data_IF_922933340418
#
_entry.id   IF_922933340418
#
_cell.length_a   1.000
_cell.length_b   1.000
_cell.length_c   1.000
_cell.angle_alpha   90.00
_cell.angle_beta   90.00
_cell.angle_gamma   90.00
#
_symmetry.space_group_name_H-M   'P 1'
#
loop_
_entity.id
_entity.type
_entity.pdbx_description
1 polymer ?
2 non-polymer ?
3 non-polymer ?
4 non-polymer ?
5 non-polymer ?
6 non-polymer ?
7 water ?
#
# COMPACT_ATOMS: atom_id res chain seq x y z
N UNK A 1 4.11 8.83 0.52
CA UNK A 1 3.34 10.06 0.11
C UNK A 1 3.97 11.35 0.59
N UNK A 2 3.26 12.46 0.37
CA UNK A 2 3.76 13.78 0.72
C UNK A 2 4.00 13.90 2.23
N UNK A 3 3.17 13.23 3.04
CA UNK A 3 3.31 13.27 4.50
C UNK A 3 4.71 12.75 4.91
N UNK A 4 5.13 11.63 4.31
CA UNK A 4 6.41 10.99 4.58
C UNK A 4 7.56 11.74 3.93
N UNK A 5 7.32 12.35 2.77
CA UNK A 5 8.32 13.22 2.12
C UNK A 5 8.71 14.43 3.01
N UNK A 6 7.69 15.08 3.56
CA UNK A 6 7.91 16.17 4.53
C UNK A 6 8.75 15.69 5.72
N UNK A 7 8.26 14.63 6.35
CA UNK A 7 8.93 13.92 7.46
C UNK A 7 10.39 13.56 7.25
N UNK A 8 10.66 12.89 6.16
CA UNK A 8 12.02 12.44 5.87
C UNK A 8 12.98 13.60 5.65
N UNK A 9 12.54 14.62 4.92
CA UNK A 9 13.35 15.81 4.59
C UNK A 9 13.70 16.62 5.85
N UNK A 10 12.74 16.77 6.76
CA UNK A 10 12.99 17.44 8.02
C UNK A 10 13.79 16.62 9.02
N UNK A 11 13.68 15.29 8.97
CA UNK A 11 14.50 14.41 9.79
C UNK A 11 16.00 14.60 9.49
N UNK A 12 16.33 14.55 8.20
CA UNK A 12 17.73 14.58 7.78
C UNK A 12 18.31 16.00 7.64
N UNK A 13 17.51 16.93 7.16
CA UNK A 13 18.04 18.25 6.79
C UNK A 13 17.85 19.30 7.86
N UNK A 14 18.42 20.50 7.63
CA UNK A 14 18.38 21.55 8.62
C UNK A 14 17.26 22.56 8.40
N UNK A 15 16.44 22.39 7.37
CA UNK A 15 15.48 23.43 7.03
C UNK A 15 14.05 22.94 6.81
N UNK A 16 13.12 23.87 6.95
CA UNK A 16 11.71 23.64 6.76
C UNK A 16 11.45 23.03 5.39
N UNK A 17 10.55 22.05 5.29
CA UNK A 17 10.16 21.54 3.96
C UNK A 17 9.53 22.61 3.05
N UNK A 18 9.01 23.68 3.65
CA UNK A 18 8.48 24.86 2.92
C UNK A 18 9.52 25.48 1.95
N UNK A 19 10.80 25.33 2.29
CA UNK A 19 11.91 25.87 1.50
C UNK A 19 12.03 25.25 0.10
N UNK A 20 11.41 24.09 -0.11
CA UNK A 20 11.53 23.35 -1.36
C UNK A 20 10.27 23.31 -2.17
N UNK A 21 9.30 24.17 -1.84
CA UNK A 21 7.97 24.04 -2.43
C UNK A 21 7.85 24.78 -3.79
N UNK A 22 8.53 25.91 -3.96
CA UNK A 22 8.72 26.49 -5.29
C UNK A 22 10.13 27.02 -5.33
N UNK A 23 11.05 26.25 -5.91
CA UNK A 23 12.47 26.56 -5.86
C UNK A 23 13.18 26.06 -7.11
N UNK A 24 13.93 26.96 -7.74
CA UNK A 24 14.63 26.65 -8.95
C UNK A 24 13.68 26.33 -10.06
N UNK A 25 14.12 25.46 -10.97
CA UNK A 25 13.34 24.98 -12.09
C UNK A 25 12.62 23.61 -11.83
N UNK A 26 13.05 22.88 -10.80
CA UNK A 26 12.49 21.55 -10.54
C UNK A 26 11.77 21.37 -9.21
N UNK A 27 12.12 22.12 -8.17
CA UNK A 27 11.54 21.87 -6.85
C UNK A 27 10.10 22.38 -6.77
N UNK A 28 9.16 21.44 -6.69
CA UNK A 28 7.73 21.75 -6.70
C UNK A 28 7.07 20.92 -7.78
N UNK A 29 5.78 21.12 -7.97
CA UNK A 29 4.99 20.35 -8.96
C UNK A 29 5.53 20.57 -10.37
N UNK A 30 5.92 19.48 -11.03
CA UNK A 30 6.52 19.54 -12.37
C UNK A 30 7.95 20.01 -12.37
N UNK A 31 8.36 20.61 -13.50
CA UNK A 31 9.70 21.16 -13.64
C UNK A 31 10.34 20.81 -14.97
N UNK A 32 11.05 21.78 -15.55
CA UNK A 32 11.73 21.62 -16.83
C UNK A 32 12.87 22.63 -16.86
N UNK A 33 13.93 22.33 -17.61
CA UNK A 33 15.07 23.24 -17.77
C UNK A 33 16.41 22.69 -17.32
N UNK A 34 17.39 23.58 -17.25
CA UNK A 34 18.68 23.27 -16.64
C UNK A 34 18.56 23.54 -15.13
N UNK A 35 18.91 22.55 -14.30
CA UNK A 35 18.85 22.80 -12.84
C UNK A 35 19.82 23.92 -12.38
N UNK A 36 19.31 24.84 -11.56
CA UNK A 36 20.07 26.03 -11.18
C UNK A 36 21.25 25.78 -10.23
N UNK A 37 21.14 24.71 -9.45
CA UNK A 37 22.14 24.40 -8.42
C UNK A 37 21.93 22.98 -7.89
N UNK A 38 22.66 22.62 -6.85
CA UNK A 38 22.64 21.30 -6.24
C UNK A 38 21.25 20.92 -5.78
N UNK A 39 20.62 21.80 -5.01
CA UNK A 39 19.25 21.57 -4.53
C UNK A 39 18.31 21.25 -5.69
N UNK A 40 18.44 22.00 -6.78
CA UNK A 40 17.59 21.83 -7.97
C UNK A 40 17.87 20.49 -8.66
N UNK A 41 19.13 20.07 -8.62
CA UNK A 41 19.53 18.72 -9.03
C UNK A 41 18.88 17.61 -8.16
N UNK A 42 18.88 17.81 -6.85
CA UNK A 42 18.21 16.86 -5.93
C UNK A 42 16.75 16.65 -6.31
N UNK A 43 16.06 17.76 -6.63
CA UNK A 43 14.67 17.73 -7.02
C UNK A 43 14.42 17.13 -8.43
N UNK A 44 15.33 17.38 -9.38
CA UNK A 44 15.26 16.68 -10.67
C UNK A 44 15.36 15.15 -10.48
N UNK A 45 16.35 14.69 -9.72
CA UNK A 45 16.48 13.29 -9.33
C UNK A 45 15.25 12.68 -8.65
N UNK A 46 14.64 13.43 -7.73
CA UNK A 46 13.42 12.97 -7.05
C UNK A 46 12.24 12.88 -8.03
N UNK A 47 12.10 13.90 -8.88
CA UNK A 47 11.12 13.89 -9.98
C UNK A 47 11.22 12.60 -10.81
N UNK A 48 12.47 12.21 -11.13
CA UNK A 48 12.76 10.97 -11.90
C UNK A 48 12.39 9.70 -11.15
N UNK A 49 12.72 9.68 -9.87
CA UNK A 49 12.41 8.52 -9.02
C UNK A 49 10.88 8.32 -8.95
N UNK A 50 10.16 9.41 -8.67
CA UNK A 50 8.69 9.36 -8.59
C UNK A 50 8.08 8.93 -9.93
N UNK A 51 8.69 9.37 -11.04
CA UNK A 51 8.24 8.99 -12.39
C UNK A 51 8.44 7.49 -12.56
N UNK A 52 9.61 7.00 -12.19
CA UNK A 52 9.88 5.57 -12.17
C UNK A 52 8.86 4.79 -11.31
N UNK A 53 8.59 5.27 -10.09
CA UNK A 53 7.62 4.64 -9.18
C UNK A 53 6.23 4.57 -9.80
N UNK A 54 5.83 5.63 -10.47
CA UNK A 54 4.55 5.63 -11.17
C UNK A 54 4.50 4.60 -12.30
N UNK A 55 5.60 4.46 -13.03
CA UNK A 55 5.67 3.48 -14.13
C UNK A 55 5.65 2.04 -13.64
N UNK A 56 6.14 1.82 -12.43
CA UNK A 56 6.10 0.53 -11.76
C UNK A 56 4.71 0.14 -11.20
N UNK A 57 3.75 1.08 -11.21
CA UNK A 57 2.40 0.84 -10.71
C UNK A 57 2.13 1.37 -9.30
N UNK A 58 2.87 2.38 -8.89
CA UNK A 58 2.76 2.96 -7.55
C UNK A 58 2.18 4.39 -7.57
N UNK A 59 1.78 4.89 -6.40
CA UNK A 59 1.26 6.25 -6.22
C UNK A 59 2.11 6.99 -5.17
N UNK A 60 3.22 7.57 -5.62
CA UNK A 60 4.24 8.12 -4.74
C UNK A 60 3.82 9.30 -3.89
N UNK A 61 2.77 10.00 -4.33
CA UNK A 61 2.28 11.18 -3.64
C UNK A 61 1.23 10.89 -2.55
N UNK A 62 0.62 9.70 -2.56
CA UNK A 62 -0.48 9.38 -1.63
C UNK A 62 -0.22 8.19 -0.73
N UNK A 63 0.50 7.19 -1.22
CA UNK A 63 0.66 5.96 -0.45
C UNK A 63 1.46 6.16 0.86
N UNK A 64 0.88 5.70 1.97
CA UNK A 64 1.55 5.75 3.26
C UNK A 64 2.60 4.62 3.43
N UNK A 65 3.66 4.91 4.18
CA UNK A 65 4.66 3.91 4.53
C UNK A 65 5.31 4.23 5.90
N UNK A 66 5.79 3.21 6.59
CA UNK A 66 6.45 3.36 7.88
C UNK A 66 7.94 3.55 7.70
N UNK A 67 8.51 4.33 8.59
CA UNK A 67 9.93 4.60 8.59
C UNK A 67 10.24 5.16 9.94
N UNK A 68 11.53 5.25 10.25
CA UNK A 68 12.01 5.79 11.55
C UNK A 68 13.10 6.81 11.28
N UNK A 69 13.13 7.86 12.09
CA UNK A 69 14.20 8.83 12.08
C UNK A 69 15.16 8.50 13.23
N UNK A 70 16.38 8.08 12.90
CA UNK A 70 17.37 7.69 13.96
C UNK A 70 18.71 8.41 13.69
N UNK A 71 19.14 9.27 14.62
CA UNK A 71 20.31 10.13 14.44
C UNK A 71 20.25 10.96 13.13
N UNK A 72 19.09 11.59 12.91
CA UNK A 72 18.84 12.44 11.72
C UNK A 72 19.07 11.68 10.44
N UNK A 73 18.71 10.40 10.44
CA UNK A 73 18.80 9.60 9.24
C UNK A 73 17.59 8.66 9.13
N UNK A 74 17.23 8.35 7.89
CA UNK A 74 16.01 7.64 7.57
C UNK A 74 16.26 6.13 7.50
N UNK A 75 15.46 5.40 8.26
CA UNK A 75 15.38 3.97 8.15
C UNK A 75 13.99 3.59 7.62
N UNK A 76 13.97 2.90 6.48
CA UNK A 76 12.72 2.48 5.81
C UNK A 76 12.25 1.11 6.30
N UNK A 77 10.98 1.02 6.70
CA UNK A 77 10.37 -0.23 7.15
C UNK A 77 9.54 -0.13 8.41
N UNK A 78 8.70 -1.16 8.69
CA UNK A 78 8.46 -2.33 7.88
C UNK A 78 7.68 -2.00 6.62
N UNK A 79 8.08 -2.57 5.48
CA UNK A 79 7.36 -2.40 4.19
C UNK A 79 6.39 -3.54 3.93
N UNK A 80 5.14 -3.22 3.61
CA UNK A 80 4.12 -4.24 3.28
C UNK A 80 4.16 -4.74 1.84
N UNK A 81 4.81 -3.98 0.97
CA UNK A 81 4.84 -4.31 -0.44
C UNK A 81 5.98 -3.54 -1.12
N UNK A 82 6.17 -3.79 -2.40
CA UNK A 82 7.26 -3.19 -3.17
C UNK A 82 7.15 -1.65 -3.28
N UNK A 83 5.94 -1.15 -3.49
CA UNK A 83 5.75 0.29 -3.63
C UNK A 83 6.20 1.03 -2.40
N UNK A 84 5.88 0.52 -1.21
CA UNK A 84 6.30 1.20 0.00
C UNK A 84 7.83 1.28 0.10
N UNK A 85 8.52 0.24 -0.36
CA UNK A 85 9.99 0.29 -0.31
C UNK A 85 10.55 1.25 -1.37
N UNK A 86 10.01 1.26 -2.60
CA UNK A 86 10.44 2.24 -3.62
C UNK A 86 10.23 3.71 -3.17
N UNK A 87 9.02 3.97 -2.68
CA UNK A 87 8.66 5.32 -2.22
C UNK A 87 9.62 5.79 -1.13
N UNK A 88 9.86 4.96 -0.14
CA UNK A 88 10.77 5.31 0.95
C UNK A 88 12.22 5.50 0.47
N UNK A 89 12.67 4.69 -0.47
CA UNK A 89 13.96 4.92 -1.12
C UNK A 89 14.03 6.30 -1.82
N UNK A 90 13.01 6.65 -2.59
CA UNK A 90 12.99 7.95 -3.27
C UNK A 90 13.11 9.12 -2.26
N UNK A 91 12.32 9.09 -1.19
CA UNK A 91 12.30 10.16 -0.20
C UNK A 91 13.58 10.19 0.66
N UNK A 92 14.06 9.03 1.06
CA UNK A 92 15.38 8.91 1.71
C UNK A 92 16.47 9.57 0.85
N UNK A 93 16.47 9.27 -0.44
CA UNK A 93 17.51 9.77 -1.32
C UNK A 93 17.47 11.31 -1.44
N UNK A 94 16.29 11.90 -1.65
CA UNK A 94 16.20 13.35 -1.74
C UNK A 94 16.55 14.00 -0.40
N UNK A 95 16.10 13.39 0.69
CA UNK A 95 16.39 13.86 2.04
C UNK A 95 17.90 13.89 2.28
N UNK A 96 18.58 12.79 1.98
CA UNK A 96 20.07 12.74 2.10
C UNK A 96 20.76 13.78 1.16
N UNK A 97 20.22 13.92 -0.05
CA UNK A 97 20.76 14.84 -1.06
C UNK A 97 20.68 16.31 -0.58
N UNK A 98 19.49 16.73 -0.18
CA UNK A 98 19.23 18.10 0.23
C UNK A 98 19.94 18.50 1.52
N UNK A 99 20.10 17.54 2.45
CA UNK A 99 20.83 17.78 3.71
C UNK A 99 22.32 18.15 3.54
N UNK A 100 22.91 17.79 2.40
CA UNK A 100 24.31 18.10 2.06
C UNK A 100 24.53 19.40 1.30
N UNK A 101 23.47 20.18 1.12
CA UNK A 101 23.52 21.36 0.25
C UNK A 101 23.36 22.68 1.00
N UNK A 102 23.90 23.71 0.37
CA UNK A 102 23.70 25.06 0.81
C UNK A 102 22.51 25.65 0.07
N UNK A 103 21.78 26.50 0.77
CA UNK A 103 20.54 27.08 0.26
C UNK A 103 20.85 28.38 -0.44
N UNK A 104 20.30 28.55 -1.64
CA UNK A 104 20.43 29.78 -2.40
C UNK A 104 19.09 30.47 -2.45
N UNK A 105 18.91 31.45 -1.56
CA UNK A 105 17.66 32.21 -1.40
C UNK A 105 17.12 32.74 -2.71
N UNK A 106 18.04 33.13 -3.59
CA UNK A 106 17.70 33.76 -4.86
C UNK A 106 16.89 32.83 -5.79
N UNK A 107 17.01 31.52 -5.58
CA UNK A 107 16.24 30.53 -6.35
C UNK A 107 14.85 30.20 -5.78
N UNK A 108 14.53 30.66 -4.57
CA UNK A 108 13.19 30.48 -4.02
C UNK A 108 12.22 31.36 -4.82
N UNK A 109 11.13 30.78 -5.30
CA UNK A 109 10.17 31.47 -6.21
C UNK A 109 10.86 32.04 -7.45
N UNK A 110 11.65 31.20 -8.11
CA UNK A 110 12.39 31.58 -9.29
C UNK A 110 11.42 31.65 -10.47
N UNK A 111 11.56 32.66 -11.36
CA UNK A 111 10.63 32.76 -12.49
C UNK A 111 10.76 31.59 -13.46
N UNK A 112 9.63 30.96 -13.74
CA UNK A 112 9.55 29.81 -14.65
C UNK A 112 9.94 30.19 -16.07
N UNK A 113 9.76 31.46 -16.43
CA UNK A 113 10.12 31.93 -17.76
C UNK A 113 11.63 31.85 -18.04
N UNK A 114 12.43 31.74 -16.98
CA UNK A 114 13.90 31.53 -17.11
C UNK A 114 14.34 30.06 -17.18
N UNK A 115 13.39 29.16 -17.07
CA UNK A 115 13.68 27.74 -17.17
C UNK A 115 13.49 27.26 -18.62
N UNK A 116 14.53 26.66 -19.19
CA UNK A 116 14.52 26.22 -20.58
C UNK A 116 13.50 25.11 -20.79
N UNK A 117 12.98 24.94 -22.03
CA UNK A 117 11.95 23.91 -22.23
C UNK A 117 12.47 22.47 -22.14
N UNK A 118 13.76 22.23 -22.43
CA UNK A 118 14.34 20.89 -22.38
C UNK A 118 14.99 20.62 -21.04
N UNK A 119 14.99 19.35 -20.64
CA UNK A 119 15.56 18.94 -19.34
C UNK A 119 16.69 17.89 -19.50
N UNK A 120 17.53 17.72 -18.46
CA UNK A 120 18.45 16.58 -18.50
C UNK A 120 17.67 15.27 -18.35
N UNK A 121 18.23 14.18 -18.86
CA UNK A 121 17.63 12.87 -18.79
C UNK A 121 17.64 12.32 -17.37
N UNK A 122 16.73 11.40 -17.10
CA UNK A 122 16.63 10.71 -15.81
C UNK A 122 17.65 9.56 -15.64
N UNK B 1 -6.59 -5.52 4.71
CA UNK B 1 -6.33 -6.16 6.04
C UNK B 1 -7.54 -6.74 6.75
N UNK B 2 -7.29 -7.22 7.96
CA UNK B 2 -8.34 -7.88 8.74
C UNK B 2 -9.53 -6.94 8.98
N UNK B 3 -9.26 -5.64 9.13
CA UNK B 3 -10.30 -4.59 9.32
C UNK B 3 -11.26 -4.48 8.13
N UNK B 4 -10.68 -4.41 6.94
CA UNK B 4 -11.42 -4.38 5.68
C UNK B 4 -12.11 -5.71 5.41
N UNK B 5 -11.40 -6.79 5.69
CA UNK B 5 -12.01 -8.12 5.60
C UNK B 5 -13.28 -8.24 6.45
N UNK B 6 -13.20 -7.83 7.72
CA UNK B 6 -14.37 -7.84 8.61
C UNK B 6 -15.45 -6.87 8.12
N UNK B 7 -15.03 -5.69 7.68
CA UNK B 7 -15.92 -4.67 7.12
C UNK B 7 -16.70 -5.12 5.90
N UNK B 8 -15.98 -5.72 4.93
CA UNK B 8 -16.57 -6.15 3.66
C UNK B 8 -17.61 -7.27 3.85
N UNK B 9 -17.32 -8.19 4.76
CA UNK B 9 -18.23 -9.27 5.11
C UNK B 9 -19.43 -8.70 5.88
N UNK B 10 -19.14 -7.74 6.77
CA UNK B 10 -20.20 -7.00 7.49
C UNK B 10 -21.12 -6.22 6.54
N UNK B 11 -20.55 -5.68 5.47
CA UNK B 11 -21.32 -4.94 4.46
C UNK B 11 -22.38 -5.81 3.76
N UNK B 12 -21.93 -6.97 3.30
CA UNK B 12 -22.74 -7.86 2.49
C UNK B 12 -23.70 -8.72 3.34
N UNK B 13 -23.27 -9.18 4.52
CA UNK B 13 -24.13 -10.05 5.37
C UNK B 13 -24.31 -11.46 4.83
N UNK B 14 -25.23 -12.25 5.44
CA UNK B 14 -26.27 -11.89 6.42
C UNK B 14 -25.90 -11.98 7.91
N UNK B 15 -24.65 -12.31 8.20
CA UNK B 15 -24.21 -12.53 9.56
C UNK B 15 -22.90 -11.83 9.91
N UNK B 16 -22.70 -11.62 11.21
CA UNK B 16 -21.48 -11.01 11.76
C UNK B 16 -20.23 -11.74 11.23
N UNK B 17 -19.13 -10.99 10.93
CA UNK B 17 -17.80 -11.58 10.61
C UNK B 17 -17.31 -12.58 11.66
N UNK B 18 -17.73 -12.37 12.90
CA UNK B 18 -17.33 -13.21 14.05
C UNK B 18 -17.78 -14.66 13.86
N UNK B 19 -18.88 -14.84 13.15
CA UNK B 19 -19.44 -16.16 12.85
C UNK B 19 -18.51 -17.09 12.04
N UNK B 20 -17.41 -16.53 11.50
CA UNK B 20 -16.43 -17.29 10.70
C UNK B 20 -15.02 -17.30 11.30
N UNK B 21 -14.90 -16.96 12.57
CA UNK B 21 -13.57 -16.91 13.22
C UNK B 21 -12.98 -18.31 13.46
N UNK B 22 -13.86 -19.27 13.73
CA UNK B 22 -13.46 -20.65 13.97
C UNK B 22 -14.63 -21.52 13.52
N UNK B 23 -14.60 -21.87 12.24
CA UNK B 23 -15.68 -22.61 11.64
C UNK B 23 -15.12 -23.56 10.58
N UNK B 24 -15.59 -24.81 10.65
CA UNK B 24 -15.16 -25.87 9.74
C UNK B 24 -13.66 -26.11 9.79
N UNK B 25 -13.09 -26.46 8.66
CA UNK B 25 -11.67 -26.79 8.58
C UNK B 25 -10.82 -25.63 8.05
N UNK B 26 -11.45 -24.59 7.51
CA UNK B 26 -10.70 -23.48 6.90
C UNK B 26 -10.96 -22.07 7.40
N UNK B 27 -12.15 -21.83 7.94
CA UNK B 27 -12.53 -20.53 8.47
C UNK B 27 -11.80 -20.25 9.79
N UNK B 28 -10.79 -19.40 9.68
CA UNK B 28 -9.92 -19.06 10.80
C UNK B 28 -8.48 -19.19 10.36
N UNK B 29 -7.58 -19.03 11.32
CA UNK B 29 -6.15 -19.05 11.05
C UNK B 29 -5.73 -20.42 10.54
N UNK B 30 -5.10 -20.44 9.38
CA UNK B 30 -4.66 -21.69 8.75
C UNK B 30 -5.81 -22.48 8.17
N UNK B 31 -5.68 -23.80 8.18
CA UNK B 31 -6.69 -24.68 7.64
C UNK B 31 -6.14 -25.73 6.71
N UNK B 32 -6.75 -26.92 6.80
CA UNK B 32 -6.40 -28.12 6.01
C UNK B 32 -7.56 -29.10 6.04
N UNK B 33 -7.61 -29.99 5.08
CA UNK B 33 -8.67 -31.00 5.02
C UNK B 33 -9.70 -30.78 3.95
N UNK B 34 -10.76 -31.58 4.00
CA UNK B 34 -11.89 -31.47 3.11
C UNK B 34 -12.85 -30.40 3.67
N UNK B 35 -13.16 -29.35 2.90
CA UNK B 35 -14.15 -28.40 3.41
C UNK B 35 -15.47 -29.09 3.81
N UNK B 36 -15.99 -28.74 4.98
CA UNK B 36 -17.20 -29.36 5.54
C UNK B 36 -18.44 -29.03 4.73
N UNK B 37 -18.54 -27.79 4.27
CA UNK B 37 -19.76 -27.28 3.64
C UNK B 37 -19.49 -26.01 2.79
N UNK B 38 -20.56 -25.31 2.42
CA UNK B 38 -20.48 -24.15 1.50
C UNK B 38 -19.61 -23.06 2.07
N UNK B 39 -19.96 -22.61 3.27
CA UNK B 39 -19.13 -21.64 4.02
C UNK B 39 -17.63 -22.02 4.03
N UNK B 40 -17.34 -23.30 4.30
CA UNK B 40 -15.95 -23.78 4.44
C UNK B 40 -15.24 -23.69 3.08
N UNK B 41 -15.99 -23.93 2.00
CA UNK B 41 -15.47 -23.74 0.63
C UNK B 41 -15.14 -22.28 0.30
N UNK B 42 -15.94 -21.35 0.82
CA UNK B 42 -15.66 -19.91 0.69
C UNK B 42 -14.34 -19.57 1.38
N UNK B 43 -14.12 -20.15 2.56
CA UNK B 43 -12.89 -19.88 3.35
C UNK B 43 -11.64 -20.51 2.72
N UNK B 44 -11.78 -21.71 2.16
CA UNK B 44 -10.70 -22.36 1.40
C UNK B 44 -10.23 -21.48 0.24
N UNK B 45 -11.19 -21.04 -0.57
CA UNK B 45 -10.95 -20.11 -1.67
C UNK B 45 -10.23 -18.84 -1.24
N UNK B 46 -10.68 -18.27 -0.13
CA UNK B 46 -10.05 -17.08 0.43
C UNK B 46 -8.60 -17.31 0.89
N UNK B 47 -8.35 -18.44 1.56
CA UNK B 47 -6.99 -18.88 1.94
C UNK B 47 -6.07 -18.96 0.70
N UNK B 48 -6.60 -19.47 -0.39
CA UNK B 48 -5.88 -19.53 -1.65
C UNK B 48 -5.53 -18.16 -2.16
N UNK B 49 -6.50 -17.25 -2.10
CA UNK B 49 -6.39 -15.92 -2.63
C UNK B 49 -5.38 -15.13 -1.80
N UNK B 50 -5.45 -15.27 -0.48
CA UNK B 50 -4.47 -14.64 0.43
C UNK B 50 -3.04 -15.23 0.29
N UNK B 51 -2.93 -16.51 -0.01
CA UNK B 51 -1.61 -17.15 -0.19
C UNK B 51 -0.94 -16.62 -1.47
N UNK B 52 -1.75 -16.41 -2.49
CA UNK B 52 -1.32 -15.87 -3.76
C UNK B 52 -0.89 -14.41 -3.67
N UNK B 53 -1.62 -13.63 -2.88
CA UNK B 53 -1.24 -12.25 -2.58
C UNK B 53 0.09 -12.17 -1.84
N UNK B 54 0.35 -13.13 -0.97
CA UNK B 54 1.62 -13.17 -0.27
C UNK B 54 2.76 -13.48 -1.22
N UNK B 55 2.51 -14.44 -2.11
CA UNK B 55 3.46 -14.83 -3.13
C UNK B 55 3.77 -13.75 -4.15
N UNK B 56 2.81 -12.86 -4.40
CA UNK B 56 3.03 -11.69 -5.25
C UNK B 56 3.73 -10.53 -4.53
N UNK B 57 3.96 -10.66 -3.22
CA UNK B 57 4.68 -9.65 -2.44
C UNK B 57 3.81 -8.70 -1.61
N UNK B 58 2.62 -9.15 -1.23
CA UNK B 58 1.68 -8.33 -0.46
C UNK B 58 1.46 -8.87 0.96
N UNK B 59 0.82 -8.06 1.81
CA UNK B 59 0.55 -8.42 3.21
C UNK B 59 -0.96 -8.35 3.49
N UNK B 60 -1.66 -9.46 3.20
CA UNK B 60 -3.13 -9.46 3.21
C UNK B 60 -3.79 -9.17 4.56
N UNK B 61 -3.08 -9.41 5.67
CA UNK B 61 -3.61 -9.22 7.03
C UNK B 61 -3.50 -7.79 7.57
N UNK B 62 -2.59 -7.00 6.99
CA UNK B 62 -2.29 -5.67 7.51
C UNK B 62 -2.60 -4.49 6.55
N UNK B 63 -2.37 -4.66 5.27
CA UNK B 63 -2.40 -3.55 4.34
C UNK B 63 -3.78 -2.95 4.22
N UNK B 64 -3.84 -1.62 4.35
CA UNK B 64 -5.08 -0.87 4.23
C UNK B 64 -5.48 -0.68 2.75
N UNK B 65 -6.79 -0.65 2.50
CA UNK B 65 -7.29 -0.31 1.18
C UNK B 65 -8.64 0.38 1.29
N UNK B 66 -8.95 1.21 0.29
CA UNK B 66 -10.23 1.90 0.21
C UNK B 66 -11.26 1.05 -0.50
N UNK B 67 -12.51 1.19 -0.08
CA UNK B 67 -13.64 0.50 -0.67
C UNK B 67 -14.93 1.16 -0.21
N UNK B 68 -16.02 0.87 -0.91
CA UNK B 68 -17.35 1.47 -0.60
C UNK B 68 -18.39 0.37 -0.38
N UNK B 69 -19.27 0.55 0.61
CA UNK B 69 -20.44 -0.31 0.75
C UNK B 69 -21.69 0.41 0.18
N UNK B 70 -22.21 -0.13 -0.93
CA UNK B 70 -23.39 0.41 -1.60
C UNK B 70 -24.44 -0.70 -1.76
N UNK B 71 -25.62 -0.50 -1.18
CA UNK B 71 -26.72 -1.48 -1.25
C UNK B 71 -26.25 -2.86 -0.83
N UNK B 72 -25.48 -2.89 0.25
CA UNK B 72 -24.90 -4.11 0.80
C UNK B 72 -24.10 -4.89 -0.23
N UNK B 73 -23.40 -4.14 -1.09
CA UNK B 73 -22.41 -4.68 -2.03
C UNK B 73 -21.08 -3.94 -1.85
N UNK B 74 -19.99 -4.67 -2.09
CA UNK B 74 -18.64 -4.10 -2.02
C UNK B 74 -18.14 -3.62 -3.39
N UNK B 75 -17.72 -2.35 -3.41
CA UNK B 75 -16.99 -1.73 -4.52
C UNK B 75 -15.55 -1.38 -4.10
N UNK B 76 -14.61 -1.92 -4.85
CA UNK B 76 -13.21 -1.81 -4.55
C UNK B 76 -12.60 -0.57 -5.18
N UNK B 77 -11.84 0.18 -4.41
CA UNK B 77 -11.07 1.33 -4.91
C UNK B 77 -11.38 2.60 -4.15
N UNK B 78 -10.62 3.69 -4.41
CA UNK B 78 -9.46 3.78 -5.31
C UNK B 78 -8.21 3.07 -4.80
N UNK B 79 -7.61 2.28 -5.68
CA UNK B 79 -6.39 1.53 -5.40
C UNK B 79 -5.11 2.27 -5.80
N UNK B 80 -4.17 2.31 -4.87
CA UNK B 80 -2.89 2.96 -5.08
C UNK B 80 -1.85 2.08 -5.79
N UNK B 81 -2.09 0.78 -5.77
CA UNK B 81 -1.14 -0.19 -6.31
C UNK B 81 -1.86 -1.52 -6.52
N UNK B 82 -1.13 -2.52 -7.00
CA UNK B 82 -1.71 -3.84 -7.32
C UNK B 82 -2.12 -4.64 -6.08
N UNK B 83 -1.39 -4.51 -4.98
CA UNK B 83 -1.69 -5.23 -3.77
C UNK B 83 -3.08 -4.87 -3.22
N UNK B 84 -3.39 -3.58 -3.16
CA UNK B 84 -4.70 -3.11 -2.71
C UNK B 84 -5.82 -3.67 -3.61
N UNK B 85 -5.63 -3.61 -4.92
CA UNK B 85 -6.58 -4.24 -5.88
C UNK B 85 -6.80 -5.71 -5.53
N UNK B 86 -5.70 -6.42 -5.37
CA UNK B 86 -5.69 -7.84 -5.04
C UNK B 86 -6.47 -8.12 -3.77
N UNK B 87 -6.04 -7.51 -2.68
CA UNK B 87 -6.63 -7.76 -1.36
C UNK B 87 -8.12 -7.46 -1.35
N UNK B 88 -8.52 -6.34 -1.93
CA UNK B 88 -9.95 -6.03 -2.01
C UNK B 88 -10.73 -7.09 -2.83
N UNK B 89 -10.17 -7.57 -3.92
CA UNK B 89 -10.79 -8.67 -4.70
C UNK B 89 -11.00 -9.93 -3.86
N UNK B 90 -9.98 -10.34 -3.11
CA UNK B 90 -10.10 -11.52 -2.27
C UNK B 90 -11.23 -11.36 -1.27
N UNK B 91 -11.29 -10.22 -0.59
CA UNK B 91 -12.26 -10.00 0.48
C UNK B 91 -13.67 -9.78 -0.07
N UNK B 92 -13.78 -9.01 -1.15
CA UNK B 92 -15.07 -8.86 -1.87
C UNK B 92 -15.63 -10.25 -2.30
N UNK B 93 -14.74 -11.09 -2.82
CA UNK B 93 -15.10 -12.43 -3.27
C UNK B 93 -15.62 -13.29 -2.10
N UNK B 94 -14.91 -13.32 -0.99
CA UNK B 94 -15.41 -14.16 0.15
C UNK B 94 -16.73 -13.63 0.70
N UNK B 95 -16.87 -12.30 0.74
CA UNK B 95 -18.12 -11.64 1.15
C UNK B 95 -19.30 -12.06 0.29
N UNK B 96 -19.13 -12.00 -1.02
CA UNK B 96 -20.18 -12.48 -1.96
C UNK B 96 -20.46 -13.99 -1.84
N UNK B 97 -19.38 -14.76 -1.72
CA UNK B 97 -19.48 -16.20 -1.51
C UNK B 97 -20.32 -16.54 -0.27
N UNK B 98 -19.97 -15.97 0.88
CA UNK B 98 -20.66 -16.27 2.15
C UNK B 98 -22.12 -15.75 2.19
N UNK B 99 -22.40 -14.69 1.46
CA UNK B 99 -23.72 -14.10 1.44
C UNK B 99 -24.75 -15.10 0.89
N UNK B 100 -24.28 -16.02 0.08
CA UNK B 100 -25.13 -17.02 -0.56
C UNK B 100 -25.18 -18.35 0.19
N UNK B 101 -24.79 -18.38 1.47
CA UNK B 101 -24.63 -19.64 2.20
C UNK B 101 -25.64 -19.75 3.33
N UNK B 102 -25.94 -20.98 3.70
CA UNK B 102 -26.67 -21.29 4.91
C UNK B 102 -25.65 -21.69 5.98
N UNK B 103 -25.92 -21.34 7.23
CA UNK B 103 -24.98 -21.60 8.34
C UNK B 103 -25.29 -22.96 8.99
N UNK B 104 -24.27 -23.79 9.19
CA UNK B 104 -24.41 -25.08 9.91
C UNK B 104 -23.71 -25.05 11.26
N UNK B 105 -24.52 -24.94 12.31
CA UNK B 105 -24.05 -24.77 13.68
C UNK B 105 -23.17 -25.94 14.14
N UNK B 106 -23.43 -27.13 13.58
CA UNK B 106 -22.57 -28.30 13.81
C UNK B 106 -21.07 -28.11 13.48
N UNK B 107 -20.76 -27.21 12.54
CA UNK B 107 -19.35 -26.92 12.17
C UNK B 107 -18.70 -25.72 12.88
N UNK B 108 -19.45 -25.03 13.74
CA UNK B 108 -18.89 -23.97 14.55
C UNK B 108 -17.99 -24.60 15.60
N UNK B 109 -16.86 -23.97 15.85
CA UNK B 109 -15.79 -24.49 16.72
C UNK B 109 -15.36 -25.94 16.42
N UNK B 110 -15.30 -26.29 15.14
CA UNK B 110 -14.94 -27.64 14.72
C UNK B 110 -13.47 -27.90 15.06
N UNK B 111 -13.15 -29.10 15.63
CA UNK B 111 -11.77 -29.36 16.02
C UNK B 111 -10.87 -29.66 14.81
N UNK B 112 -9.74 -28.97 14.72
CA UNK B 112 -8.82 -29.13 13.59
C UNK B 112 -8.20 -30.51 13.58
N UNK B 113 -8.15 -31.18 14.73
CA UNK B 113 -7.66 -32.57 14.79
C UNK B 113 -8.56 -33.57 14.04
N UNK B 114 -9.80 -33.17 13.77
CA UNK B 114 -10.76 -33.95 12.95
C UNK B 114 -10.74 -33.58 11.45
N UNK B 115 -9.84 -32.68 11.07
CA UNK B 115 -9.69 -32.31 9.67
C UNK B 115 -8.50 -33.09 9.08
N UNK B 116 -8.73 -33.62 7.88
CA UNK B 116 -7.79 -34.43 7.12
C UNK B 116 -6.53 -33.64 6.86
N UNK B 117 -5.37 -34.31 6.82
CA UNK B 117 -4.14 -33.54 6.62
C UNK B 117 -4.02 -32.93 5.23
N UNK B 118 -4.64 -33.53 4.20
CA UNK B 118 -4.58 -32.98 2.84
C UNK B 118 -5.79 -32.13 2.51
N UNK B 119 -5.55 -31.12 1.68
CA UNK B 119 -6.59 -30.18 1.22
C UNK B 119 -6.73 -30.19 -0.31
N UNK B 120 -7.86 -29.69 -0.82
CA UNK B 120 -7.95 -29.57 -2.27
C UNK B 120 -7.08 -28.41 -2.80
N UNK B 121 -6.55 -28.58 -4.00
CA UNK B 121 -5.73 -27.58 -4.69
C UNK B 121 -6.46 -26.23 -4.79
N UNK B 122 -5.69 -25.17 -5.03
CA UNK B 122 -6.24 -23.81 -5.09
C UNK B 122 -6.76 -23.41 -6.47
N UNK B 123 -5.95 -23.65 -7.49
CA UNK B 123 -6.24 -23.27 -8.88
C UNK B 123 -7.61 -22.61 -9.09
X LIG C 1 9.35 18.75 -9.47
X LIG D 1 19.58 26.80 5.36
X LIG D 1 18.89 28.00 4.95
X LIG D 1 17.41 27.65 4.66
X LIG D 1 16.62 28.82 4.45
X LIG D 1 14.28 29.04 3.80
X LIG D 1 15.27 28.72 4.92
X LIG D 1 12.93 29.06 4.31
X LIG D 1 10.59 29.74 4.16
X LIG D 1 12.04 30.00 3.72
X LIG D 1 10.46 29.83 5.61
X LIG D 1 8.60 29.42 7.28
X LIG D 1 9.17 30.27 6.11
X LIG D 1 9.53 29.11 8.35
X LIG D 1 11.26 29.82 9.94
X LIG D 1 10.00 30.22 9.16
X LIG D 1 11.96 28.84 9.20
X LIG E 1 7.41 16.94 -9.93
X LIG E 1 6.40 16.31 -9.12
X LIG E 1 6.52 16.89 -7.70
X LIG E 1 7.04 15.92 -6.77
X LIG E 1 5.99 16.68 -4.67
X LIG E 1 6.18 15.56 -5.68
X LIG E 1 4.85 17.46 -5.05
X LIG E 1 2.49 17.63 -5.59
X LIG E 1 3.54 17.13 -4.56
X LIG E 1 1.12 17.47 -5.18
X LIG E 1 0.33 16.95 -7.46
X LIG E 1 0.26 16.64 -5.97
X LIG E 1 -0.53 16.07 -8.18
X LIG E 1 0.78 15.27 -10.05
X LIG E 1 0.05 14.92 -8.77
X LIG E 1 1.27 14.03 -10.57
X LIG F 1 16.80 0.42 5.77
X LIG F 1 16.66 1.81 5.26
X LIG F 1 16.35 0.32 7.41
X LIG F 1 18.47 0.05 5.90
X LIG G 1 8.26 24.67 -9.87
X LIG G 1 7.39 24.56 -8.69
X LIG G 1 8.78 23.13 -10.39
X LIG G 1 9.76 25.39 -9.46
X LIG H 1 -0.10 10.14 -7.11
X LIG H 1 1.06 9.37 -6.62
X LIG H 1 -1.50 9.15 -7.15
X LIG H 1 0.07 10.51 -8.77
X LIG I 1 5.69 13.06 -10.85
X LIG I 1 5.26 11.91 -10.03
X LIG I 1 5.34 12.77 -12.50
X LIG I 1 7.39 13.18 -10.87
X LIG J 1 6.81 18.75 1.65
X LIG J 1 7.94 18.65 0.71
X LIG J 1 7.87 18.71 -0.67
X LIG J 1 9.14 18.58 -1.29
X LIG J 1 10.19 18.42 -0.39
X LIG J 1 11.61 18.26 -0.67
X LIG J 1 9.57 18.42 1.23
X LIG J 1 9.22 18.60 -2.74
X LIG J 1 10.06 17.82 -3.56
X LIG J 1 9.72 18.19 -4.83
X LIG J 1 8.75 19.15 -4.68
X LIG J 1 8.41 19.42 -3.42
X LIG J 1 10.16 17.81 -6.13
X LIG J 1 9.86 18.46 -7.11
X LIG J 1 10.93 16.66 -6.20
X LIG K 1 10.08 8.92 13.50
X LIG K 1 11.03 8.00 14.10
X LIG K 1 8.72 8.31 13.16
X LIG K 1 8.49 8.45 11.74
X LIG K 1 7.10 8.41 11.30
X LIG K 1 6.38 7.07 11.51
X LIG K 1 5.98 6.42 10.27
X LIG L 1 9.35 16.38 10.08
X LIG L 1 9.57 17.05 8.80
X LIG L 1 10.40 15.40 10.61
X LIG L 1 9.79 14.38 11.42
X LIG L 1 10.76 13.44 11.90
X LIG L 1 9.99 12.32 12.58
X LIG L 1 8.64 12.81 12.72
X LIG M 1 -0.23 2.61 6.06
X LIG M 1 -0.82 3.29 7.18
X LIG M 1 1.28 2.46 6.22
X LIG M 1 1.47 1.36 7.11
X LIG M 1 2.65 0.60 6.87
X LIG M 1 2.73 -0.50 7.92
X LIG M 1 3.99 -1.19 7.83
X LIG N 1 -8.08 -20.16 6.89
X LIG O 1 -0.95 -16.80 11.31
X LIG O 1 -0.73 -15.92 10.19
X LIG O 1 -0.50 -14.49 10.70
X LIG O 1 -1.37 -14.21 11.83
X LIG O 1 -3.50 -13.17 12.57
X LIG O 1 -2.34 -13.20 11.56
X LIG O 1 -4.68 -12.67 11.89
X LIG O 1 -6.82 -13.87 11.80
X LIG O 1 -5.93 -12.86 12.55
X LIG O 1 -6.70 -13.78 10.36
X LIG O 1 -7.76 -15.28 8.79
X LIG O 1 -7.94 -14.07 9.69
X LIG O 1 -7.28 -14.80 7.53
X LIG O 1 -7.64 -15.84 5.44
X LIG O 1 -6.78 -15.84 6.70
X LIG O 1 -6.96 -16.42 4.33
X LIG P 1 -15.43 -2.88 -8.43
X LIG P 1 -15.28 -3.57 -7.12
X LIG P 1 -13.91 -2.84 -9.20
X LIG P 1 -15.64 -1.22 -8.17
X LIG Q 1 -9.39 -23.27 12.04
X LIG Q 1 -8.90 -22.79 10.72
X LIG Q 1 -11.08 -23.61 11.97
X LIG Q 1 -9.27 -22.04 13.22
X LIG R 1 -20.36 -2.45 7.85
X LIG R 1 -21.62 -1.95 7.24
X LIG R 1 -20.07 -1.62 9.33
X LIG R 1 -18.99 -1.84 7.00
X LIG S 1 -13.10 -10.97 10.65
X LIG S 1 -13.26 -12.03 9.65
X LIG S 1 -12.45 -13.13 9.48
X LIG S 1 -12.87 -13.99 8.43
X LIG S 1 -14.00 -13.58 7.77
X LIG S 1 -14.68 -14.23 6.65
X LIG S 1 -14.53 -12.08 8.47
X LIG S 1 -12.09 -15.16 8.17
X LIG S 1 -11.86 -15.73 6.89
X LIG S 1 -10.97 -16.73 7.19
X LIG S 1 -10.77 -16.68 8.54
X LIG S 1 -11.42 -15.72 9.18
X LIG S 1 -10.31 -17.71 6.40
X LIG S 1 -9.70 -18.61 6.98
X LIG S 1 -10.42 -17.55 5.04
X LIG T 1 0.69 -11.03 5.97
X LIG T 1 -0.16 -9.90 5.97
X LIG T 1 1.02 -11.43 7.40
X LIG T 1 2.31 -12.06 7.39
X LIG T 1 3.27 -11.39 8.20
X LIG T 1 3.86 -12.52 8.99
X LIG T 1 4.53 -13.37 8.04
X LIG U 1 -10.72 0.62 5.77
X LIG U 1 -10.44 1.20 4.49
X LIG U 1 -11.95 -0.26 5.60
X LIG U 1 -12.41 -0.85 6.80
X LIG U 1 -13.15 0.10 7.54
X LIG U 1 -13.80 -0.75 8.60
X LIG U 1 -13.36 -2.07 8.29
X LIG V 1 -20.32 -22.21 -2.00
X LIG V 1 -18.92 -22.37 -1.85
X LIG V 1 -20.78 -20.76 -2.19
X LIG V 1 -21.84 -20.73 -3.15
X LIG V 1 -23.12 -21.14 -2.62
X LIG V 1 -23.25 -22.67 -2.44
X LIG V 1 -24.60 -23.03 -2.14
#
# INVERSE_FOLDING_TARGET
GILELAGTVGCVGPRTPIAYMKYGCFCGLGGHGQPRDAIDWCCHGHDCCYTRAEEAGCSPKTERYSWQCVNQSVLCGPAENKCQELLCKCDQEIANCLAQTEYNLKYLFYPQFLCEPDSPKCDQGILELAG
GILELAGTVGCVGPRTPIAYMKYGCFCGLGGHGQPRDAIDWCCHGHDCCYTRAEEAGCSPKTERYSWQCVNQSVLCGPAENKCQELLCKCDQEIANCLAQTEYNLKYLFYPQFLCEPDSPKCDQGILELAG
CA CA
1PE OH2 C12 C22 OH3 C13 C23 OH4 C14 C24 OH5 C15 C25 OH6 C16 C26 OH7
1PE OH2 C12 C22 OH3 C13 C23 OH4 C14 C24 OH5 C15 C25 OH6 C16 C26 OH7
DMS S O C1 C2
DMS S O C1 C2
DMS S O C1 C2
DMS S O C1 C2
TJM C1 C2 C3 C4 C5 C6 S7 C8 C9 C10 N11 N12 C13 O14 N15
PEG C1 O1 C2 O2 C3 C4 O4
PEG C1 O1 C2 O2 C3 C4 O4
PEG C1 O1 C2 O2 C3 C4 O4
CA CA
1PE OH2 C12 C22 OH3 C13 C23 OH4 C14 C24 OH5 C15 C25 OH6 C16 C26 OH7
DMS S O C1 C2
DMS S O C1 C2
DMS S O C1 C2
TJM C1 C2 C3 C4 C5 C6 S7 C8 C9 C10 N11 N12 C13 O14 N15
PEG C1 O1 C2 O2 C3 C4 O4
PEG C1 O1 C2 O2 C3 C4 O4
PEG C1 O1 C2 O2 C3 C4 O4
#
